data_IF_217748189223
#
_entry.id   IF_217748189223
#
_cell.length_a   1.000
_cell.length_b   1.000
_cell.length_c   1.000
_cell.angle_alpha   90.00
_cell.angle_beta   90.00
_cell.angle_gamma   90.00
#
_symmetry.space_group_name_H-M   'P 1'
#
loop_
_entity.id
_entity.type
_entity.pdbx_description
1 polymer ?
#
# COMPACT_ATOMS: atom_id res chain seq x y z
N UNK A 1 0.27 10.92 -16.65
CA UNK A 1 1.26 10.11 -15.60
C UNK A 1 0.83 10.48 -14.46
N UNK A 2 0.00 9.64 -13.67
CA UNK A 2 -0.25 10.52 -12.84
C UNK A 2 -1.36 9.16 -12.22
N UNK A 3 -2.05 7.73 -12.76
CA UNK A 3 -2.97 7.02 -12.72
C UNK A 3 -2.19 6.24 -11.70
N UNK A 4 -0.80 5.72 -11.54
CA UNK A 4 -0.41 4.93 -10.77
C UNK A 4 -0.07 5.31 -9.21
N UNK A 5 -0.01 6.43 -9.57
CA UNK A 5 0.30 7.52 -8.19
C UNK A 5 -0.98 7.92 -7.66
N UNK A 6 -2.01 7.88 -8.14
CA UNK A 6 -3.78 7.89 -7.63
C UNK A 6 -3.94 7.07 -7.23
N UNK A 7 -3.51 5.65 -7.69
CA UNK A 7 -4.33 4.33 -7.35
C UNK A 7 -3.33 4.17 -5.91
N UNK A 8 -2.37 4.51 -5.68
CA UNK A 8 -1.50 3.76 -4.27
C UNK A 8 -1.84 4.71 -3.64
N UNK A 9 -2.50 6.07 -3.90
CA UNK A 9 -2.66 6.87 -2.54
C UNK A 9 -4.23 6.92 -2.78
N UNK A 10 -5.09 5.78 -3.38
CA UNK A 10 -6.86 5.06 -3.36
C UNK A 10 -6.74 4.37 -2.67
N UNK A 11 -5.36 3.49 -2.32
CA UNK A 11 -5.32 2.06 -1.41
C UNK A 11 -5.69 1.24 -3.10
N UNK A 12 -5.91 1.09 -3.94
CA UNK A 12 -5.79 0.25 -4.99
C UNK A 12 -4.48 -0.57 -5.57
N UNK A 13 -3.22 -0.14 -5.16
CA UNK A 13 -2.02 -0.48 -5.15
C UNK A 13 -1.13 -0.20 -3.63
N UNK A 14 -0.56 -1.19 -3.08
CA UNK A 14 0.50 -0.81 -2.40
C UNK A 14 1.56 0.47 -2.83
N UNK A 15 1.50 1.23 -1.17
CA UNK A 15 1.89 2.44 -1.08
C UNK A 15 3.55 2.09 -1.50
N UNK A 16 4.23 0.75 -0.55
CA UNK A 16 5.49 0.83 -0.94
C UNK A 16 5.93 0.23 -2.71
N UNK A 17 5.86 -0.98 -2.79
CA UNK A 17 6.03 -1.40 -3.82
C UNK A 17 4.85 -1.76 -5.12
N UNK A 18 3.71 -1.46 -5.14
CA UNK A 18 2.90 -0.99 -5.98
C UNK A 18 2.09 -2.17 -6.56
N UNK A 19 2.01 -3.49 -5.79
CA UNK A 19 1.13 -4.56 -6.08
C UNK A 19 0.10 -4.30 -6.09
N UNK A 20 -0.96 -5.14 -6.43
CA UNK A 20 -2.70 -4.94 -6.67
C UNK A 20 -2.89 -5.22 -5.03
N UNK A 21 -3.63 -4.09 -4.36
CA UNK A 21 -4.74 -5.03 -3.64
C UNK A 21 -5.84 -5.06 -3.69
N UNK A 22 -5.82 -6.73 -3.30
CA UNK A 22 -7.36 -7.27 -4.17
C UNK A 22 -8.45 -6.86 -2.86
N UNK A 23 -8.80 -5.49 -2.67
CA UNK A 23 -9.40 -4.65 -1.65
C UNK A 23 -9.82 -3.46 -2.79
N UNK A 24 -11.20 -2.96 -2.94
CA UNK A 24 -11.86 -1.73 -2.92
C UNK A 24 -11.11 -0.75 -2.22
N UNK A 25 -10.17 0.02 -3.19
CA UNK A 25 -9.28 1.26 -2.38
C UNK A 25 -10.26 2.00 -1.16
N UNK A 26 -9.48 2.06 -0.30
CA UNK A 26 -10.41 2.34 0.90
C UNK A 26 -10.05 4.23 0.95
N UNK A 27 -9.41 4.61 -0.17
CA UNK A 27 -9.73 6.03 0.03
C UNK A 27 -8.21 6.61 0.53
N UNK A 28 -7.57 5.68 1.21
CA UNK A 28 -6.09 6.08 1.54
C UNK A 28 -4.94 4.55 1.50
N UNK A 29 -3.65 5.15 1.49
CA UNK A 29 -2.35 4.59 1.19
C UNK A 29 -2.67 3.14 2.09
N UNK A 30 -2.55 1.63 1.39
CA UNK A 30 -2.13 0.72 2.18
C UNK A 30 -1.19 -0.18 1.56
N UNK A 31 -0.71 -0.96 2.30
CA UNK A 31 0.16 -1.87 2.45
C UNK A 31 -0.44 -3.30 2.26
N UNK A 32 0.29 -4.31 1.46
CA UNK A 32 0.16 -5.50 1.44
C UNK A 32 0.78 -5.58 2.42
N UNK A 33 0.39 -7.36 2.68
CA UNK A 33 1.01 -8.01 4.11
C UNK A 33 2.55 -8.43 4.50
N UNK A 34 3.22 -8.46 3.02
CA UNK A 34 4.82 -8.27 2.89
C UNK A 34 5.03 -6.99 3.49
N UNK A 35 4.86 -6.00 2.55
CA UNK A 35 5.48 -4.72 3.17
C UNK A 35 4.65 -4.29 4.52
N UNK A 36 3.59 -4.72 5.22
CA UNK A 36 3.25 -4.47 6.59
C UNK A 36 3.62 -5.30 7.60
N UNK A 37 4.35 -6.44 7.32
CA UNK A 37 5.37 -6.87 8.53
C UNK A 37 6.23 -6.73 8.43
N UNK A 38 7.02 -5.73 7.67
CA UNK A 38 8.31 -5.49 7.32
C UNK A 38 8.31 -3.95 8.43
N UNK A 39 7.21 -2.82 8.13
CA UNK A 39 6.92 -1.92 8.91
C UNK A 39 6.56 -1.97 10.38
N UNK A 40 6.03 -3.19 10.93
CA UNK A 40 5.86 -3.65 12.21
C UNK A 40 7.02 -4.16 12.60
N UNK A 41 7.58 -4.47 12.36
CA UNK A 41 9.67 -5.06 12.68
C UNK A 41 10.62 -3.70 12.89
N UNK A 42 9.98 -2.81 12.07
CA UNK A 42 10.92 -2.01 12.25
C UNK A 42 10.37 -1.04 13.94
N UNK A 43 9.13 -0.64 13.95
CA UNK A 43 8.35 -0.29 15.03
C UNK A 43 8.84 -0.78 16.56
N UNK A 44 8.62 -2.02 16.26
CA UNK A 44 9.54 -2.94 17.23
C UNK A 44 10.81 -2.89 18.17
N UNK A 45 12.10 -2.08 16.99
CA UNK A 45 13.52 -2.05 16.83
C UNK A 45 13.89 -0.91 18.00
#
# INVERSE_FOLDING_TARGET
MGEIAEMMLEGVLCASCGVFLDVYGNGYPEYCEDCQEQIIEEDHR
#
